data_IF_078476868742
#
_entry.id   IF_078476868742
#
_cell.length_a   1.000
_cell.length_b   1.000
_cell.length_c   1.000
_cell.angle_alpha   90.00
_cell.angle_beta   90.00
_cell.angle_gamma   90.00
#
_symmetry.space_group_name_H-M   'P 1'
#
loop_
_entity.id
_entity.type
_entity.pdbx_description
1 polymer ?
#
# COMPACT_ATOMS: atom_id res chain seq x y z
N UNK A 1 -33.21 39.91 -37.23
CA UNK A 1 -33.84 38.46 -37.56
C UNK A 1 -32.89 37.93 -38.47
N UNK A 2 -31.68 37.07 -37.31
CA UNK A 2 -32.31 35.87 -37.26
C UNK A 2 -32.87 34.49 -38.36
N UNK A 3 -31.43 34.03 -38.80
CA UNK A 3 -31.50 32.15 -38.47
C UNK A 3 -30.64 31.59 -39.83
N UNK A 4 -29.56 31.12 -39.29
CA UNK A 4 -28.80 29.46 -39.94
C UNK A 4 -27.60 29.76 -39.18
N UNK A 5 -26.82 29.52 -37.76
CA UNK A 5 -27.73 28.85 -36.62
C UNK A 5 -27.88 27.68 -37.23
N UNK A 6 -27.72 26.77 -37.66
CA UNK A 6 -27.59 25.28 -37.30
C UNK A 6 -25.94 24.86 -37.45
N UNK A 7 -25.27 24.72 -36.36
CA UNK A 7 -25.19 23.91 -35.63
C UNK A 7 -24.30 22.60 -36.51
N UNK A 8 -23.31 23.08 -36.33
CA UNK A 8 -22.19 21.96 -35.97
C UNK A 8 -22.24 21.48 -34.34
N UNK A 9 -23.29 20.81 -34.09
CA UNK A 9 -23.29 19.66 -33.23
C UNK A 9 -22.56 18.49 -33.10
N UNK A 10 -21.31 18.83 -33.23
CA UNK A 10 -20.40 18.04 -33.08
C UNK A 10 -21.33 17.18 -31.68
N UNK A 11 -21.43 16.08 -32.13
CA UNK A 11 -22.07 14.95 -31.14
C UNK A 11 -21.18 14.69 -30.19
N UNK A 12 -20.91 15.80 -28.89
CA UNK A 12 -20.45 15.31 -27.77
C UNK A 12 -21.38 14.41 -27.48
N UNK A 13 -21.54 13.25 -27.47
CA UNK A 13 -22.25 11.87 -26.60
C UNK A 13 -20.94 12.50 -24.83
N UNK A 14 -22.20 12.58 -24.20
CA UNK A 14 -22.26 13.28 -22.79
C UNK A 14 -21.33 11.84 -22.09
N UNK A 15 -19.97 11.68 -22.24
CA UNK A 15 -18.97 10.71 -21.68
C UNK A 15 -19.41 11.17 -19.87
N UNK A 16 -19.74 9.28 -19.87
CA UNK A 16 -20.55 9.36 -18.62
C UNK A 16 -18.80 8.55 -17.76
N UNK A 17 -18.47 8.69 -16.36
CA UNK A 17 -17.73 8.47 -16.15
C UNK A 17 -18.09 7.14 -15.13
N UNK A 18 -17.23 6.38 -15.19
CA UNK A 18 -18.04 5.01 -14.22
C UNK A 18 -17.03 4.73 -12.84
N UNK A 19 -17.50 5.48 -11.60
CA UNK A 19 -17.15 5.21 -10.52
C UNK A 19 -18.00 4.57 -9.61
N UNK A 20 -16.82 3.73 -9.40
CA UNK A 20 -17.05 2.85 -8.23
C UNK A 20 -16.42 2.47 -6.84
N UNK A 21 -17.17 2.98 -5.64
CA UNK A 21 -16.43 2.65 -4.09
C UNK A 21 -16.63 1.31 -3.99
N UNK A 22 -15.71 0.53 -3.51
CA UNK A 22 -16.15 -0.42 -2.46
C UNK A 22 -16.58 -0.20 -1.29
N UNK A 23 -17.14 -1.32 -0.62
CA UNK A 23 -17.77 -1.42 1.31
C UNK A 23 -16.78 -0.41 1.93
N UNK A 24 -17.41 0.83 2.64
CA UNK A 24 -16.79 1.02 3.45
C UNK A 24 -17.21 0.59 4.94
N UNK A 25 -15.94 -0.36 5.15
CA UNK A 25 -16.10 -0.36 6.71
C UNK A 25 -15.31 -0.02 7.66
N UNK A 26 -16.17 0.62 8.37
CA UNK A 26 -15.57 1.14 9.59
C UNK A 26 -15.38 0.33 11.02
N UNK A 27 -14.50 0.26 11.48
CA UNK A 27 -14.62 0.12 13.02
C UNK A 27 -14.77 0.92 14.06
N UNK A 28 -14.88 0.75 15.11
CA UNK A 28 -15.29 1.25 16.39
C UNK A 28 -13.30 1.98 16.74
N UNK A 29 -13.30 3.31 16.45
CA UNK A 29 -12.23 4.00 17.09
C UNK A 29 -11.94 4.46 18.56
N UNK A 30 -12.97 4.00 19.20
CA UNK A 30 -12.24 4.86 20.47
C UNK A 30 -12.13 3.95 21.76
N UNK A 31 -11.85 2.43 21.52
CA UNK A 31 -11.40 1.38 22.39
C UNK A 31 -10.62 0.27 21.56
N UNK A 32 -9.82 0.23 22.15
CA UNK A 32 -8.21 -0.77 21.19
C UNK A 32 -8.71 -2.17 22.61
N UNK A 33 -8.86 -3.25 21.77
CA UNK A 33 -8.91 -4.19 22.89
C UNK A 33 -6.85 -5.15 22.98
N UNK A 34 -6.72 -5.45 23.91
CA UNK A 34 -5.75 -5.97 24.09
C UNK A 34 -5.16 -7.51 22.90
N UNK A 35 -6.18 -7.65 22.61
CA UNK A 35 -5.90 -8.58 21.22
C UNK A 35 -5.70 -8.18 19.81
N UNK A 36 -5.99 -6.99 19.86
CA UNK A 36 -6.35 -6.29 17.88
C UNK A 36 -5.30 -6.25 17.27
N UNK A 37 -4.15 -5.98 17.97
CA UNK A 37 -2.39 -6.17 17.13
C UNK A 37 -2.52 -7.36 16.80
N UNK A 38 -2.43 -8.63 17.80
CA UNK A 38 -2.00 -9.52 17.46
C UNK A 38 -2.84 -10.39 16.41
N UNK A 39 -4.51 -10.25 16.33
CA UNK A 39 -5.12 -10.30 15.21
C UNK A 39 -5.16 -9.55 14.18
N UNK A 40 -4.18 -8.32 13.97
CA UNK A 40 -3.76 -7.82 12.79
C UNK A 40 -2.63 -8.99 12.00
N UNK A 41 -1.79 -8.66 13.12
CA UNK A 41 -1.05 -9.91 12.36
C UNK A 41 -1.17 -10.90 11.71
N UNK A 42 -2.11 -12.24 12.62
CA UNK A 42 -2.65 -12.99 12.33
C UNK A 42 -3.46 -12.91 10.57
N UNK A 43 -4.40 -11.46 10.72
CA UNK A 43 -4.86 -11.17 9.57
C UNK A 43 -3.85 -11.12 8.25
N UNK A 44 -2.73 -10.59 8.82
CA UNK A 44 -1.75 -10.03 7.05
C UNK A 44 -1.37 -11.54 6.98
N UNK A 45 -0.50 -12.35 8.06
CA UNK A 45 -0.27 -13.71 7.90
C UNK A 45 -1.06 -14.44 6.72
N UNK A 46 -2.34 -14.49 6.96
CA UNK A 46 -3.10 -15.11 6.51
C UNK A 46 -3.73 -14.97 5.02
N UNK A 47 -3.49 -13.76 5.15
CA UNK A 47 -3.47 -12.95 4.06
C UNK A 47 -2.62 -13.42 2.78
N UNK A 48 -1.96 -13.16 2.98
CA UNK A 48 -0.16 -13.69 2.09
C UNK A 48 0.23 -15.02 2.08
N UNK A 49 0.07 -15.68 3.08
CA UNK A 49 0.33 -17.32 3.46
C UNK A 49 -0.29 -18.01 1.43
N UNK A 50 -1.35 -18.06 0.91
CA UNK A 50 -1.48 -18.30 -0.07
C UNK A 50 -0.87 -18.10 -1.34
N UNK A 51 -0.31 -16.35 -1.22
CA UNK A 51 0.61 -15.95 -2.42
C UNK A 51 2.30 -15.96 -1.83
N UNK A 52 2.30 -16.25 -1.14
CA UNK A 52 3.91 -17.18 -1.14
C UNK A 52 4.23 -18.99 -1.52
N UNK A 53 2.70 -19.69 -1.02
CA UNK A 53 2.80 -21.35 -2.09
C UNK A 53 2.91 -20.89 -2.97
N UNK A 54 2.42 -19.80 -3.96
CA UNK A 54 2.69 -19.98 -5.71
C UNK A 54 4.01 -19.59 -5.37
N UNK A 55 4.57 -18.92 -5.08
CA UNK A 55 5.83 -18.21 -5.76
C UNK A 55 7.33 -18.93 -5.53
N UNK A 56 7.37 -20.22 -4.09
CA UNK A 56 8.15 -20.95 -3.52
C UNK A 56 8.23 -22.28 -4.18
N UNK A 57 7.55 -23.01 -4.26
CA UNK A 57 6.52 -24.38 -4.55
C UNK A 57 5.69 -24.49 -4.17
N UNK A 58 4.53 -25.03 -5.17
CA UNK A 58 3.25 -25.64 -4.97
C UNK A 58 2.86 -26.84 -4.11
N UNK A 59 4.19 -27.13 -3.51
CA UNK A 59 3.53 -28.14 -2.91
C UNK A 59 5.01 -27.87 -0.98
N UNK A 60 5.59 -26.82 -1.32
CA UNK A 60 5.81 -25.81 -0.12
C UNK A 60 5.18 -25.98 1.19
N UNK A 61 5.61 -26.59 2.45
CA UNK A 61 5.13 -26.93 3.50
C UNK A 61 5.29 -26.16 4.11
N UNK A 62 4.82 -24.78 5.18
CA UNK A 62 5.42 -24.03 6.23
C UNK A 62 5.41 -25.08 7.03
N UNK A 63 6.68 -25.04 8.29
CA UNK A 63 6.73 -25.68 9.45
C UNK A 63 6.73 -24.85 10.40
N UNK A 64 6.06 -24.89 11.62
CA UNK A 64 6.06 -24.04 13.01
C UNK A 64 7.54 -23.50 12.80
N UNK A 65 7.66 -22.07 13.93
CA UNK A 65 8.87 -21.40 13.99
C UNK A 65 9.73 -22.35 15.08
N UNK A 66 9.01 -23.40 15.70
CA UNK A 66 9.36 -23.83 16.93
C UNK A 66 10.15 -25.28 16.28
N UNK A 67 9.85 -25.65 14.82
CA UNK A 67 10.57 -26.71 14.32
C UNK A 67 12.00 -26.91 14.36
N UNK A 68 12.51 -27.82 14.71
CA UNK A 68 13.80 -28.35 14.67
C UNK A 68 14.42 -29.31 14.33
N UNK A 69 15.62 -28.98 12.80
CA UNK A 69 15.31 -30.15 12.18
C UNK A 69 17.05 -29.63 11.29
N UNK A 70 18.19 -30.61 11.30
CA UNK A 70 19.14 -30.39 10.12
C UNK A 70 19.28 -29.76 8.50
N UNK A 71 18.43 -30.55 8.48
CA UNK A 71 17.61 -30.35 6.48
C UNK A 71 16.80 -29.08 6.84
N UNK A 72 17.14 -28.54 5.26
CA UNK A 72 16.56 -27.45 5.20
C UNK A 72 14.89 -27.34 4.98
N UNK A 73 14.18 -26.52 5.43
CA UNK A 73 12.50 -26.35 5.51
C UNK A 73 12.54 -24.57 5.28
N UNK A 74 10.97 -24.47 4.92
CA UNK A 74 10.80 -23.47 4.94
C UNK A 74 9.33 -22.81 5.99
N UNK A 75 10.44 -21.82 7.09
CA UNK A 75 9.10 -21.31 7.57
C UNK A 75 8.44 -19.68 7.39
N UNK A 76 7.73 -18.97 8.01
CA UNK A 76 6.55 -18.66 7.23
C UNK A 76 6.23 -17.19 8.64
N UNK A 77 6.44 -15.82 8.08
CA UNK A 77 6.13 -15.18 9.21
C UNK A 77 6.23 -13.19 9.02
N UNK A 78 6.04 -12.61 10.01
CA UNK A 78 6.33 -11.32 10.40
C UNK A 78 7.79 -10.65 10.76
N UNK A 79 8.53 -9.97 9.80
CA UNK A 79 9.83 -9.40 10.42
C UNK A 79 9.58 -8.36 11.67
N UNK A 80 9.93 -8.69 12.62
CA UNK A 80 10.70 -7.59 13.38
C UNK A 80 12.56 -7.56 13.67
N UNK A 81 12.52 -6.54 13.52
CA UNK A 81 13.28 -5.58 13.77
C UNK A 81 14.08 -4.33 14.78
N UNK A 82 14.88 -5.67 16.01
CA UNK A 82 15.08 -4.76 17.06
C UNK A 82 16.25 -3.76 16.87
N UNK A 83 17.31 -4.49 16.17
CA UNK A 83 18.52 -3.64 15.34
C UNK A 83 19.23 -4.14 14.33
N UNK A 84 20.06 -3.59 13.72
CA UNK A 84 20.98 -4.34 12.29
C UNK A 84 21.44 -6.09 12.59
N UNK A 85 21.72 -6.48 14.01
CA UNK A 85 22.26 -7.50 14.19
C UNK A 85 20.90 -8.63 14.81
N UNK A 86 19.75 -7.71 15.52
CA UNK A 86 18.42 -8.39 16.37
C UNK A 86 17.60 -8.32 14.80
N UNK A 87 17.62 -9.34 14.50
CA UNK A 87 16.19 -9.37 13.69
C UNK A 87 15.54 -10.98 13.98
N UNK A 88 14.10 -10.65 13.53
CA UNK A 88 13.65 -11.88 14.61
C UNK A 88 12.32 -12.09 13.59
N UNK A 89 11.47 -13.14 13.39
CA UNK A 89 10.70 -13.66 12.31
C UNK A 89 9.37 -13.91 13.40
N UNK A 90 8.57 -13.36 14.21
CA UNK A 90 7.53 -13.64 14.55
C UNK A 90 6.00 -14.08 13.98
N UNK A 91 5.34 -15.44 14.45
CA UNK A 91 4.32 -15.79 13.42
C UNK A 91 3.30 -16.64 14.71
N UNK A 92 1.92 -16.30 14.40
CA UNK A 92 1.04 -16.22 15.28
C UNK A 92 -0.18 -17.06 14.68
N UNK A 93 -0.11 -17.87 13.40
CA UNK A 93 -0.65 -19.08 12.68
C UNK A 93 -0.76 -20.20 13.08
N UNK A 94 -1.29 -21.38 13.00
CA UNK A 94 -1.55 -22.59 13.43
C UNK A 94 0.00 -23.57 14.00
N UNK A 95 -0.25 -23.55 14.75
CA UNK A 95 1.14 -24.59 15.19
C UNK A 95 2.24 -23.54 16.03
N UNK A 96 2.12 -22.60 15.36
CA UNK A 96 3.49 -21.65 16.28
C UNK A 96 3.58 -20.84 17.10
N UNK A 97 2.64 -21.76 18.02
CA UNK A 97 2.49 -20.93 19.91
C UNK A 97 2.50 -19.45 20.37
N UNK A 98 2.45 -18.10 19.01
CA UNK A 98 2.93 -16.94 18.87
C UNK A 98 4.85 -16.71 19.22
N UNK A 99 5.40 -17.88 18.96
CA UNK A 99 6.80 -17.47 19.09
C UNK A 99 7.30 -16.84 17.83
N UNK A 100 8.52 -16.34 18.85
CA UNK A 100 9.54 -15.33 18.19
C UNK A 100 11.09 -16.52 17.96
N UNK A 101 11.64 -16.17 16.41
CA UNK A 101 12.81 -16.62 16.43
C UNK A 101 13.53 -15.98 15.98
N UNK A 102 14.38 -15.75 16.57
CA UNK A 102 16.16 -15.17 16.25
C UNK A 102 16.22 -14.99 14.47
N UNK A 103 16.61 -14.51 13.43
CA UNK A 103 17.58 -15.06 12.21
C UNK A 103 18.78 -14.48 12.12
N UNK A 104 19.41 -15.80 11.99
CA UNK A 104 20.97 -15.84 11.57
C UNK A 104 21.07 -15.50 10.38
N UNK A 105 21.35 -14.16 9.89
CA UNK A 105 21.71 -13.79 8.07
C UNK A 105 23.36 -13.60 7.62
N UNK A 106 23.79 -14.14 8.34
CA UNK A 106 25.68 -14.20 7.60
C UNK A 106 25.82 -14.97 6.89
N UNK A 107 24.95 -15.70 6.37
CA UNK A 107 24.82 -16.35 4.77
C UNK A 107 24.10 -15.91 3.53
N UNK A 108 23.43 -15.01 4.31
CA UNK A 108 22.40 -14.55 3.30
C UNK A 108 22.77 -13.57 1.98
N UNK A 109 22.84 -13.65 0.84
CA UNK A 109 23.58 -12.84 -0.10
C UNK A 109 23.37 -11.43 -0.45
N UNK A 110 22.01 -11.06 -0.11
CA UNK A 110 21.45 -9.93 0.31
C UNK A 110 19.88 -9.67 0.83
N UNK A 111 19.62 -8.73 1.55
CA UNK A 111 18.30 -7.84 2.05
C UNK A 111 17.78 -6.86 2.15
N UNK A 112 16.61 -6.78 2.02
CA UNK A 112 16.56 -5.61 2.66
C UNK A 112 14.90 -6.30 3.51
N UNK A 113 14.94 -5.66 4.43
CA UNK A 113 14.07 -6.05 5.62
C UNK A 113 13.26 -4.81 6.80
N UNK A 114 12.49 -4.80 6.74
CA UNK A 114 11.76 -4.21 7.77
C UNK A 114 10.78 -4.73 8.87
N UNK A 115 10.74 -3.54 10.15
CA UNK A 115 9.27 -4.55 10.84
C UNK A 115 7.57 -4.08 10.61
N UNK A 116 7.18 -5.10 10.22
CA UNK A 116 6.11 -5.38 9.67
C UNK A 116 6.35 -6.43 8.03
N UNK A 117 7.14 -6.43 7.85
CA UNK A 117 7.16 -6.91 6.28
C UNK A 117 6.92 -8.55 6.61
N UNK A 118 6.41 -9.20 5.89
CA UNK A 118 5.92 -10.67 6.15
C UNK A 118 6.52 -11.32 4.68
N UNK A 119 7.53 -12.04 5.39
CA UNK A 119 8.29 -13.16 4.02
C UNK A 119 8.16 -14.53 4.29
N UNK A 120 8.94 -15.20 3.49
CA UNK A 120 9.03 -16.77 3.64
C UNK A 120 10.44 -17.03 3.64
N UNK A 121 11.12 -18.05 4.53
CA UNK A 121 12.46 -18.06 4.66
C UNK A 121 12.59 -19.71 4.38
N UNK A 122 13.72 -20.00 3.65
CA UNK A 122 14.34 -20.87 4.00
C UNK A 122 15.59 -21.50 4.46
N UNK A 123 15.79 -22.08 5.09
CA UNK A 123 17.18 -21.91 6.51
C UNK A 123 16.75 -23.47 7.07
N UNK A 124 17.42 -23.51 8.20
CA UNK A 124 17.17 -24.93 9.51
C UNK A 124 17.21 -23.93 11.12
N UNK A 125 17.19 -24.84 11.40
CA UNK A 125 17.09 -24.76 13.15
C UNK A 125 18.00 -26.17 13.71
N UNK A 126 18.84 -25.54 14.15
CA UNK A 126 19.30 -26.64 15.10
C UNK A 126 19.17 -26.89 16.53
N UNK A 127 18.08 -25.79 17.09
CA UNK A 127 17.99 -26.09 18.46
C UNK A 127 18.41 -24.95 19.18
N UNK A 128 19.28 -23.98 18.29
CA UNK A 128 20.45 -23.08 19.47
C UNK A 128 19.93 -21.93 19.48
N UNK A 129 18.66 -21.66 19.39
CA UNK A 129 17.67 -20.12 19.27
C UNK A 129 17.60 -19.53 18.51
N UNK A 130 18.48 -20.04 17.00
CA UNK A 130 18.85 -19.08 15.84
C UNK A 130 18.24 -20.32 14.52
N UNK A 131 17.98 -19.25 13.91
CA UNK A 131 17.46 -20.07 12.52
C UNK A 131 18.39 -19.69 11.29
N UNK A 132 19.41 -20.53 11.26
CA UNK A 132 20.23 -20.35 9.91
C UNK A 132 19.59 -20.08 8.64
N UNK A 133 19.90 -18.67 7.87
CA UNK A 133 18.74 -18.11 6.91
C UNK A 133 19.85 -18.90 5.91
N UNK A 134 18.87 -19.47 4.85
CA UNK A 134 19.68 -20.05 3.61
C UNK A 134 19.04 -18.69 2.58
N UNK A 135 17.83 -18.55 2.09
CA UNK A 135 17.31 -17.78 1.68
C UNK A 135 15.99 -17.19 2.14
N UNK A 136 15.59 -15.55 1.53
CA UNK A 136 14.79 -14.96 2.09
C UNK A 136 13.60 -14.80 0.72
N UNK A 137 12.47 -14.77 0.47
CA UNK A 137 11.21 -14.73 0.21
C UNK A 137 10.56 -13.67 0.09
N UNK A 138 11.02 -12.16 0.47
CA UNK A 138 10.00 -10.72 0.11
C UNK A 138 8.99 -10.48 -0.82
N UNK A 139 9.23 -11.39 -1.72
CA UNK A 139 8.08 -11.02 -3.00
C UNK A 139 7.26 -11.83 -3.00
N UNK A 140 5.85 -11.94 -2.82
CA UNK A 140 4.90 -12.89 -3.23
C UNK A 140 3.99 -12.43 -4.41
N UNK A 141 3.45 -13.27 -4.83
CA UNK A 141 2.68 -13.21 -5.93
C UNK A 141 1.04 -12.16 -5.65
N UNK A 142 1.09 -11.50 -6.20
CA UNK A 142 -0.09 -10.31 -6.33
C UNK A 142 -1.17 -10.70 -7.43
N UNK A 143 -2.15 -10.03 -6.59
CA UNK A 143 -3.86 -10.28 -7.95
C UNK A 143 -3.63 -9.09 -8.45
N UNK A 144 -2.78 -8.43 -9.49
CA UNK A 144 -2.69 -7.33 -10.40
C UNK A 144 -5.09 -7.54 -10.99
N UNK A 145 -5.08 -6.01 -11.43
CA UNK A 145 -6.13 -5.39 -12.16
C UNK A 145 -5.87 -6.32 -13.72
N UNK A 146 -6.69 -6.66 -14.45
CA UNK A 146 -6.54 -7.35 -15.33
C UNK A 146 -7.05 -6.27 -16.81
N UNK A 147 -8.09 -5.18 -16.54
CA UNK A 147 -8.42 -4.43 -17.80
C UNK A 147 -7.31 -3.36 -18.32
N UNK A 148 -7.62 -3.30 -19.69
CA UNK A 148 -6.76 -2.75 -20.33
C UNK A 148 -7.40 -1.58 -21.13
N UNK A 149 -8.53 -1.02 -21.13
CA UNK A 149 -8.69 -0.22 -22.01
C UNK A 149 -9.78 0.66 -20.65
N UNK A 150 -9.40 1.92 -20.23
CA UNK A 150 -10.11 3.17 -19.95
C UNK A 150 -10.45 4.19 -21.16
N UNK A 151 -11.81 4.74 -20.69
CA UNK A 151 -12.04 5.89 -21.73
C UNK A 151 -11.27 6.71 -21.48
N UNK A 152 -10.61 7.79 -21.97
CA UNK A 152 -10.04 9.36 -21.75
C UNK A 152 -10.46 10.13 -20.96
N UNK A 153 -9.70 9.94 -19.50
CA UNK A 153 -10.15 10.66 -18.55
C UNK A 153 -9.23 11.64 -17.74
N UNK A 154 -9.60 12.14 -17.03
CA UNK A 154 -8.53 13.32 -16.46
C UNK A 154 -8.74 13.54 -14.44
N UNK A 155 -7.99 12.76 -14.36
CA UNK A 155 -8.22 12.68 -12.57
C UNK A 155 -6.89 13.76 -11.87
N UNK A 156 -7.68 14.65 -11.39
CA UNK A 156 -6.51 15.97 -10.68
C UNK A 156 -6.53 15.90 -9.16
N UNK A 157 -5.53 15.91 -8.80
CA UNK A 157 -5.32 15.72 -7.54
C UNK A 157 -4.65 17.26 -6.96
N UNK A 158 -5.39 17.65 -5.83
CA UNK A 158 -4.95 18.93 -5.04
C UNK A 158 -4.80 19.05 -3.93
N UNK A 159 -3.47 19.20 -3.45
CA UNK A 159 -2.82 19.16 -2.13
C UNK A 159 -2.50 20.57 -1.18
N UNK A 160 -2.98 20.59 -0.19
CA UNK A 160 -2.52 22.00 0.58
C UNK A 160 -4.16 23.03 0.48
N UNK A 161 -3.30 24.19 0.55
CA UNK A 161 -4.23 25.57 0.94
C UNK A 161 -3.51 26.11 -0.37
N UNK A 162 -5.00 26.37 -1.64
CA UNK A 162 -4.42 27.36 -2.56
C UNK A 162 -5.39 28.18 -2.75
N UNK A 163 -4.97 28.86 -3.73
CA UNK A 163 -5.92 30.32 -3.90
C UNK A 163 -7.16 30.17 -4.84
N UNK A 164 -6.50 29.12 -6.29
CA UNK A 164 -7.31 29.15 -7.45
C UNK A 164 -7.00 27.47 -7.45
N UNK A 165 -8.47 26.79 -7.91
CA UNK A 165 -8.75 25.34 -8.22
C UNK A 165 -8.42 25.17 -9.83
N UNK A 166 -7.75 25.20 -10.95
CA UNK A 166 -7.83 24.65 -12.03
C UNK A 166 -8.52 23.36 -12.27
N UNK A 167 -9.65 24.16 -12.70
CA UNK A 167 -11.00 23.27 -13.34
C UNK A 167 -11.23 22.53 -15.22
N UNK A 168 -10.08 23.18 -15.81
CA UNK A 168 -10.26 23.06 -17.02
C UNK A 168 -9.66 21.08 -17.43
N UNK A 169 -10.95 21.00 -18.30
CA UNK A 169 -10.61 19.65 -18.86
C UNK A 169 -10.63 18.67 -17.73
N UNK A 170 -11.02 18.94 -16.51
CA UNK A 170 -10.79 18.20 -15.62
C UNK A 170 -12.00 17.26 -15.66
N UNK A 171 -12.00 15.82 -14.90
CA UNK A 171 -13.10 14.83 -14.81
C UNK A 171 -13.40 14.54 -13.79
N UNK A 172 -12.33 14.33 -12.46
CA UNK A 172 -12.58 13.95 -11.12
C UNK A 172 -11.52 14.86 -10.52
N UNK A 173 -12.02 15.47 -9.44
CA UNK A 173 -11.18 16.36 -8.29
C UNK A 173 -10.90 15.58 -7.08
N UNK A 174 -9.64 15.35 -6.69
CA UNK A 174 -9.41 14.52 -5.50
C UNK A 174 -8.39 15.99 -5.12
N UNK A 175 -9.29 16.04 -3.62
CA UNK A 175 -8.88 17.05 -2.67
C UNK A 175 -8.29 16.84 -1.19
N UNK A 176 -7.09 17.06 -1.42
CA UNK A 176 -6.34 16.57 0.60
C UNK A 176 -5.86 17.91 1.12
N UNK A 177 -6.58 17.92 2.57
CA UNK A 177 -5.82 19.55 3.01
C UNK A 177 -6.63 20.74 2.68
N UNK A 178 -7.61 20.50 1.77
CA UNK A 178 -8.20 21.93 1.14
C UNK A 178 -9.64 22.63 2.15
N UNK A 179 -8.84 23.61 1.93
CA UNK A 179 -10.32 24.44 2.82
C UNK A 179 -11.43 24.51 1.63
N UNK A 180 -12.45 23.83 1.76
CA UNK A 180 -13.49 23.52 1.49
C UNK A 180 -14.86 24.47 1.39
N UNK A 181 -14.59 25.23 2.86
CA UNK A 181 -15.49 26.13 2.85
C UNK A 181 -14.93 27.76 1.84
N UNK A 182 -13.67 27.72 1.39
CA UNK A 182 -13.04 28.55 0.67
C UNK A 182 -14.00 28.36 -1.14
N UNK A 183 -14.11 27.19 -1.09
CA UNK A 183 -13.91 26.79 -2.42
C UNK A 183 -15.49 26.47 -3.04
N UNK A 184 -16.23 26.47 -1.81
CA UNK A 184 -17.58 25.25 -2.50
C UNK A 184 -18.66 25.96 -3.12
N UNK A 185 -18.92 26.94 -3.24
CA UNK A 185 -19.58 27.58 -4.68
C UNK A 185 -19.30 27.30 -5.67
N UNK A 186 -17.62 27.58 -5.84
CA UNK A 186 -17.17 27.13 -7.19
C UNK A 186 -17.20 25.76 -7.67
N UNK A 187 -17.16 24.81 -6.63
CA UNK A 187 -17.04 23.08 -7.05
C UNK A 187 -18.11 22.74 -7.09
N UNK A 188 -19.19 23.04 -6.23
CA UNK A 188 -20.25 22.85 -6.25
C UNK A 188 -21.26 23.12 -8.15
N UNK A 189 -20.79 24.32 -8.21
CA UNK A 189 -21.41 24.99 -9.86
C UNK A 189 -20.68 24.08 -10.54
N UNK A 190 -19.49 23.67 -10.62
CA UNK A 190 -18.20 22.83 -11.58
C UNK A 190 -19.24 21.47 -11.69
N UNK A 191 -19.27 20.64 -11.06
CA UNK A 191 -20.17 19.39 -10.33
C UNK A 191 -21.85 19.47 -11.22
N UNK A 192 -22.66 20.52 -10.72
CA UNK A 192 -24.02 20.80 -11.20
C UNK A 192 -23.70 20.81 -12.87
N UNK A 193 -22.95 21.75 -13.28
CA UNK A 193 -22.95 21.85 -14.64
C UNK A 193 -22.52 20.69 -15.19
N UNK A 194 -22.40 19.24 -15.07
CA UNK A 194 -22.08 17.82 -15.57
C UNK A 194 -21.96 16.56 -14.35
N UNK A 195 -22.81 16.71 -13.68
CA UNK A 195 -22.94 15.62 -12.84
C UNK A 195 -22.63 14.33 -13.24
N UNK A 196 -22.67 13.87 -14.17
CA UNK A 196 -22.19 12.70 -15.16
C UNK A 196 -20.96 12.43 -15.45
N UNK A 197 -20.21 13.33 -15.92
CA UNK A 197 -19.16 13.54 -16.37
C UNK A 197 -18.01 14.21 -15.63
N UNK A 198 -18.47 14.88 -13.83
CA UNK A 198 -17.71 15.42 -13.14
C UNK A 198 -17.73 14.69 -11.36
N UNK A 199 -16.82 14.26 -10.98
CA UNK A 199 -16.76 14.40 -9.81
C UNK A 199 -15.62 14.74 -8.98
N UNK A 200 -16.25 15.21 -7.30
CA UNK A 200 -14.81 15.77 -6.50
C UNK A 200 -15.12 14.91 -5.25
N UNK A 201 -13.80 14.22 -5.05
CA UNK A 201 -13.08 13.38 -3.91
C UNK A 201 -12.52 13.67 -2.70
N UNK A 202 -12.94 13.67 -1.54
CA UNK A 202 -12.35 14.73 -0.61
C UNK A 202 -11.43 12.98 0.28
N UNK A 203 -9.87 13.77 0.51
CA UNK A 203 -9.48 12.14 1.54
C UNK A 203 -8.60 13.38 2.66
N UNK A 204 -9.35 12.34 3.71
CA UNK A 204 -8.85 12.90 4.72
C UNK A 204 -7.77 12.62 5.24
N UNK A 205 -7.12 13.67 6.22
CA UNK A 205 -5.49 13.44 6.60
C UNK A 205 -5.58 13.69 8.09
N UNK A 206 -4.03 13.14 8.47
CA UNK A 206 -4.28 12.98 10.30
C UNK A 206 -4.01 14.41 10.39
N UNK A 207 -4.71 14.92 11.21
CA UNK A 207 -5.11 16.43 11.86
C UNK A 207 -6.04 16.92 11.51
N UNK A 208 -6.96 16.61 10.18
CA UNK A 208 -7.96 17.63 9.79
C UNK A 208 -9.12 17.77 10.73
N UNK A 209 -9.94 18.66 10.68
CA UNK A 209 -10.64 19.07 11.79
C UNK A 209 -12.44 18.07 10.88
N UNK A 210 -12.00 17.67 9.86
CA UNK A 210 -13.06 16.88 9.52
C UNK A 210 -12.99 15.45 9.69
N UNK A 211 -12.24 14.86 10.06
CA UNK A 211 -12.08 13.25 10.63
C UNK A 211 -11.57 13.09 12.09
N UNK A 212 -11.49 11.58 12.20
CA UNK A 212 -10.53 11.62 13.72
C UNK A 212 -9.47 11.09 13.41
N UNK A 213 -8.54 12.00 14.45
CA UNK A 213 -7.07 12.05 14.22
C UNK A 213 -6.83 9.84 14.48
N UNK A 214 -6.97 9.21 13.77
CA UNK A 214 -6.62 7.88 14.04
C UNK A 214 -6.79 7.17 12.34
N UNK A 215 -5.52 6.53 12.76
CA UNK A 215 -5.37 6.03 11.21
C UNK A 215 -6.44 4.45 11.28
N UNK A 216 -7.15 3.97 10.11
CA UNK A 216 -7.55 4.59 9.15
C UNK A 216 -8.65 5.37 9.61
N UNK A 217 -8.64 6.89 8.60
CA UNK A 217 -9.66 7.56 9.25
C UNK A 217 -10.90 7.89 8.26
N UNK A 218 -11.75 7.88 8.79
CA UNK A 218 -13.20 8.13 8.10
C UNK A 218 -13.72 9.60 8.09
N UNK A 219 -14.46 10.14 7.12
CA UNK A 219 -14.67 11.46 7.44
C UNK A 219 -16.19 11.49 8.66
N UNK A 220 -16.56 12.30 9.30
CA UNK A 220 -17.44 12.43 10.19
C UNK A 220 -18.57 13.44 9.96
N UNK A 221 -18.29 14.50 8.67
CA UNK A 221 -19.19 15.17 8.10
C UNK A 221 -19.59 15.18 7.09
N UNK A 222 -21.03 15.69 6.96
CA UNK A 222 -21.86 15.82 5.93
C UNK A 222 -21.55 16.91 4.97
N UNK A 223 -20.70 17.46 4.62
CA UNK A 223 -20.50 18.71 4.21
C UNK A 223 -21.40 19.34 2.47
N UNK A 224 -21.98 18.36 1.61
CA UNK A 224 -22.62 18.74 0.20
C UNK A 224 -22.94 17.57 -0.30
N UNK A 225 -23.97 17.39 -1.21
CA UNK A 225 -24.51 16.18 -1.64
C UNK A 225 -23.27 15.84 -3.13
N UNK A 226 -22.73 17.11 -3.70
CA UNK A 226 -21.90 16.55 -4.25
C UNK A 226 -20.54 16.41 -4.82
N UNK A 227 -20.36 16.29 -3.08
CA UNK A 227 -18.94 15.84 -2.41
C UNK A 227 -18.65 14.31 -2.13
N UNK A 228 -18.04 13.40 -3.16
CA UNK A 228 -17.86 12.46 -2.34
C UNK A 228 -16.54 11.88 -1.13
N UNK A 229 -16.86 11.87 0.36
CA UNK A 229 -16.01 11.92 1.20
C UNK A 229 -15.48 10.01 0.67
N UNK A 230 -14.08 10.40 0.18
CA UNK A 230 -13.03 9.02 0.89
C UNK A 230 -12.84 8.63 2.12
N UNK A 231 -11.95 7.64 2.46
CA UNK A 231 -11.76 7.19 3.80
C UNK A 231 -10.11 6.90 3.46
N UNK A 232 -9.14 7.06 4.53
CA UNK A 232 -7.48 7.17 4.10
C UNK A 232 -6.75 6.01 5.16
N UNK A 233 -6.82 4.79 4.20
CA UNK A 233 -6.59 5.19 3.17
C UNK A 233 -7.37 4.79 2.03
N UNK A 234 -7.75 4.88 0.54
CA UNK A 234 -8.94 5.15 0.15
C UNK A 234 -8.55 4.74 -1.23
N UNK A 235 -9.30 3.24 -1.87
CA UNK A 235 -9.58 2.46 -2.77
C UNK A 235 -10.90 2.92 -4.04
N UNK A 236 -10.18 2.97 -5.31
CA UNK A 236 -11.92 2.88 -5.83
C UNK A 236 -10.86 2.55 -7.24
N UNK A 237 -12.54 2.52 -8.25
CA UNK A 237 -12.22 2.08 -9.75
C UNK A 237 -12.75 3.73 -10.38
N UNK A 238 -12.16 3.91 -11.80
CA UNK A 238 -12.38 4.76 -12.38
C UNK A 238 -12.17 4.04 -13.83
N UNK A 239 -13.24 4.15 -14.39
CA UNK A 239 -13.08 3.54 -15.84
C UNK A 239 -12.48 2.46 -15.64
N UNK A 240 -12.59 1.54 -14.87
CA UNK A 240 -12.21 0.35 -14.13
C UNK A 240 -10.70 -0.09 -13.89
N UNK A 241 -9.76 1.00 -14.09
CA UNK A 241 -8.78 1.67 -13.41
C UNK A 241 -9.00 1.40 -12.06
N UNK A 242 -8.05 0.90 -11.04
CA UNK A 242 -7.99 0.83 -9.41
C UNK A 242 -7.04 1.78 -9.69
N UNK A 243 -7.54 2.88 -8.12
CA UNK A 243 -6.93 3.96 -7.85
C UNK A 243 -7.05 3.44 -6.40
N UNK A 244 -5.71 3.99 -5.81
CA UNK A 244 -5.72 3.82 -4.44
C UNK A 244 -4.85 4.98 -4.11
N UNK A 245 -5.18 5.17 -2.75
CA UNK A 245 -4.34 6.74 -2.14
C UNK A 245 -4.41 6.61 -0.77
N UNK A 246 -3.08 6.58 -0.53
CA UNK A 246 -2.60 6.86 1.07
C UNK A 246 -2.37 7.90 1.76
N UNK A 247 -2.77 8.90 2.58
CA UNK A 247 -2.44 10.09 3.35
C UNK A 247 -1.03 9.95 4.04
N UNK A 248 -1.00 8.72 4.86
CA UNK A 248 -0.06 8.53 6.51
C UNK A 248 0.90 8.20 5.45
N UNK A 249 2.13 9.15 5.88
CA UNK A 249 3.22 9.24 5.09
C UNK A 249 4.10 7.53 5.46
N UNK A 250 4.11 6.51 5.03
CA UNK A 250 4.26 5.35 5.05
C UNK A 250 5.79 5.30 4.32
N UNK A 251 6.26 6.06 3.66
CA UNK A 251 7.40 5.96 2.55
C UNK A 251 9.02 6.37 3.50
N UNK A 252 8.02 7.50 4.79
CA UNK A 252 9.55 7.76 5.28
C UNK A 252 9.71 6.91 6.44
N UNK A 253 8.45 5.97 6.87
CA UNK A 253 8.57 5.22 8.14
C UNK A 253 9.32 4.37 7.73
N UNK A 254 8.89 3.52 6.20
CA UNK A 254 9.81 2.52 5.64
C UNK A 254 11.33 3.17 5.60
N UNK A 255 11.76 3.87 5.08
CA UNK A 255 12.51 4.60 5.05
C UNK A 255 13.36 4.61 6.32
N UNK A 256 12.74 4.82 7.69
CA UNK A 256 13.58 4.65 8.62
C UNK A 256 13.53 3.49 9.60
N UNK A 257 12.79 2.41 8.87
CA UNK A 257 12.57 0.76 9.64
C UNK A 257 13.57 -0.15 9.31
N UNK A 258 13.91 0.59 7.39
CA UNK A 258 14.45 -0.24 6.68
C UNK A 258 16.02 -0.76 6.74
N UNK A 259 16.40 -2.09 7.15
CA UNK A 259 17.76 -2.51 7.46
C UNK A 259 18.08 -3.39 5.99
N UNK A 260 19.31 -2.87 5.23
CA UNK A 260 19.58 -3.48 3.85
C UNK A 260 21.26 -4.12 4.19
N UNK A 261 21.05 -4.96 3.17
CA UNK A 261 22.71 -5.33 2.95
C UNK A 261 22.51 -5.86 1.73
N UNK A 262 23.75 -4.97 0.90
CA UNK A 262 24.08 -5.82 -0.52
C UNK A 262 25.77 -5.63 -0.57
N UNK A 263 26.12 -6.45 -0.68
CA UNK A 263 27.70 -7.12 -0.86
C UNK A 263 27.79 -6.40 -2.49
N UNK A 264 28.91 -5.55 -2.54
CA UNK A 264 29.53 -5.62 -4.19
C UNK A 264 30.02 -6.26 -4.60
N UNK A 265 29.80 -6.01 -5.83
CA UNK A 265 30.32 -6.74 -6.81
C UNK A 265 32.08 -7.85 -6.92
N UNK A 266 32.67 -7.01 -5.56
CA UNK A 266 33.93 -7.52 -5.78
C UNK A 266 34.09 -8.79 -4.55
N UNK A 267 33.14 -8.52 -4.00
CA UNK A 267 32.75 -9.01 -2.85
C UNK A 267 32.34 -10.73 -2.86
N UNK A 268 33.36 -11.67 -2.19
CA UNK A 268 33.36 -13.35 -2.20
C UNK A 268 31.78 -14.04 -2.35
N UNK A 269 31.20 -12.81 -1.52
CA UNK A 269 29.52 -13.14 -1.08
C UNK A 269 28.77 -12.80 -2.25
N UNK A 270 28.97 -11.75 -3.37
CA UNK A 270 28.17 -11.61 -4.61
C UNK A 270 28.03 -13.16 -5.52
N UNK A 271 27.09 -13.97 -4.90
CA UNK A 271 26.30 -14.57 -5.80
C UNK A 271 25.28 -14.05 -6.64
N UNK A 272 25.59 -14.10 -8.27
CA UNK A 272 25.09 -13.91 -9.02
C UNK A 272 23.77 -15.42 -9.12
N UNK A 273 23.39 -15.68 -8.74
CA UNK A 273 22.28 -17.05 -8.58
C UNK A 273 21.09 -16.47 -9.36
N UNK A 274 20.70 -17.54 -10.83
CA UNK A 274 20.16 -16.93 -11.38
C UNK A 274 18.52 -17.18 -10.49
N UNK A 275 18.34 -17.42 -9.58
CA UNK A 275 17.26 -17.97 -8.92
C UNK A 275 16.80 -16.62 -7.73
N UNK A 276 18.03 -15.96 -7.49
CA UNK A 276 17.90 -14.78 -7.04
C UNK A 276 16.86 -13.36 -7.17
N UNK A 277 15.27 -13.76 -7.27
CA UNK A 277 13.92 -12.94 -7.31
C UNK A 277 14.45 -11.36 -6.49
N UNK A 278 14.73 -11.63 -5.45
CA UNK A 278 14.27 -10.54 -4.56
C UNK A 278 15.69 -9.57 -5.11
N UNK A 279 16.78 -10.00 -5.08
CA UNK A 279 18.16 -9.59 -5.59
C UNK A 279 17.72 -8.59 -6.57
N UNK A 280 16.95 -9.12 -7.82
CA UNK A 280 16.33 -8.76 -9.37
C UNK A 280 15.74 -7.90 -8.93
N UNK A 281 14.51 -7.74 -8.63
CA UNK A 281 13.86 -6.87 -8.03
C UNK A 281 13.96 -5.65 -7.10
N UNK A 282 14.26 -5.80 -6.01
CA UNK A 282 14.85 -4.96 -5.21
C UNK A 282 15.93 -4.16 -5.28
N UNK A 283 16.88 -4.79 -5.75
CA UNK A 283 18.49 -4.16 -5.91
C UNK A 283 18.79 -3.78 -7.43
N UNK A 284 17.99 -3.32 -8.05
CA UNK A 284 17.98 -2.96 -9.86
C UNK A 284 17.83 -1.86 -9.99
N UNK A 285 16.97 -0.63 -9.24
CA UNK A 285 16.53 0.36 -8.85
C UNK A 285 17.40 1.50 -7.72
N UNK A 286 16.96 2.45 -7.30
CA UNK A 286 16.83 2.97 -6.18
C UNK A 286 17.28 2.83 -5.29
N UNK A 287 17.14 3.04 -3.65
CA UNK A 287 16.37 3.30 -2.97
C UNK A 287 14.69 3.63 -2.81
N UNK A 288 14.27 4.31 -3.21
CA UNK A 288 12.80 4.95 -3.22
C UNK A 288 12.09 3.75 -4.36
N UNK A 289 12.79 3.39 -5.24
CA UNK A 289 11.89 2.33 -6.30
C UNK A 289 12.17 0.58 -5.27
N UNK A 290 12.97 0.46 -4.41
CA UNK A 290 12.78 -0.74 -3.47
C UNK A 290 12.02 -0.64 -2.26
N UNK A 291 11.86 0.74 -2.17
CA UNK A 291 10.80 0.85 -0.99
C UNK A 291 9.43 0.87 -1.48
N UNK A 292 9.12 1.56 -2.50
CA UNK A 292 7.85 1.39 -3.68
C UNK A 292 7.56 -0.17 -4.04
N UNK A 293 8.48 -1.22 -4.50
CA UNK A 293 8.63 -2.71 -4.43
C UNK A 293 8.04 -3.21 -2.70
N UNK A 294 8.40 -2.47 -1.54
CA UNK A 294 7.97 -3.14 -0.19
C UNK A 294 6.13 -2.75 -0.43
N UNK A 295 5.92 -1.04 -0.32
CA UNK A 295 4.62 -1.08 -0.18
C UNK A 295 3.97 -1.94 -0.93
N UNK A 296 3.82 -2.68 -2.27
CA UNK A 296 3.09 -2.80 -3.43
C UNK A 296 2.91 -4.89 -2.58
N UNK A 297 4.40 -4.63 -2.86
CA UNK A 297 4.23 -6.70 -2.42
C UNK A 297 4.10 -6.83 -1.12
N UNK A 298 3.78 -5.61 -0.10
CA UNK A 298 2.98 -6.30 1.68
C UNK A 298 1.33 -6.13 1.59
N UNK A 299 0.86 -5.65 0.28
CA UNK A 299 -0.79 -5.75 -0.22
C UNK A 299 -1.59 -5.28 1.34
N UNK A 300 -0.56 -4.37 1.55
CA UNK A 300 -0.68 -3.59 3.16
C UNK A 300 -0.81 -2.17 3.00
N UNK A 301 -2.10 -0.85 2.96
CA UNK A 301 -1.57 0.46 3.65
C UNK A 301 -0.61 0.84 4.77
N UNK A 302 -0.35 -0.31 5.65
CA UNK A 302 0.28 -0.03 6.69
C UNK A 302 1.64 -1.24 6.48
N UNK A 303 2.77 -1.36 6.12
CA UNK A 303 3.40 -2.41 5.81
C UNK A 303 4.49 -2.34 7.06
N UNK A 304 4.80 -1.00 7.62
CA UNK A 304 5.08 -1.12 8.74
C UNK A 304 4.40 -1.13 10.21
N UNK A 305 5.00 -1.94 10.84
CA UNK A 305 4.43 -2.02 12.43
C UNK A 305 5.44 -0.78 13.07
N UNK A 306 4.12 -0.53 14.37
CA UNK A 306 4.69 0.16 15.29
C UNK A 306 4.83 2.03 14.69
N UNK A 307 3.85 2.73 14.18
CA UNK A 307 4.01 3.72 13.37
C UNK A 307 3.94 4.76 14.39
N UNK A 308 4.17 5.88 13.88
CA UNK A 308 4.43 7.02 15.12
C UNK A 308 3.27 8.14 15.17
N UNK A 309 2.02 7.04 14.52
CA UNK A 309 0.55 7.54 14.80
C UNK A 309 -0.12 6.92 15.19
N UNK A 310 -1.57 6.74 15.77
CA UNK A 310 -2.73 6.43 16.50
C UNK A 310 -3.35 5.42 14.90
N UNK A 311 -2.99 4.12 15.37
CA UNK A 311 -3.68 2.99 14.63
C UNK A 311 -4.62 2.07 15.11
N UNK A 312 -5.78 2.28 14.16
CA UNK A 312 -6.89 1.37 14.45
C UNK A 312 -6.31 0.04 13.99
N UNK A 313 -6.14 -1.27 14.50
CA UNK A 313 -5.05 -2.16 13.54
C UNK A 313 -6.34 -3.24 13.39
N UNK A 314 -7.26 -3.30 14.25
CA UNK A 314 -8.72 -3.80 13.92
C UNK A 314 -9.92 -3.24 12.55
N UNK A 315 -9.26 -3.23 11.48
CA UNK A 315 -9.41 -2.74 10.31
C UNK A 315 -9.40 -3.37 8.82
N UNK A 316 -10.46 -4.06 8.48
CA UNK A 316 -10.08 -4.23 6.94
C UNK A 316 -9.40 -3.01 5.73
N UNK A 317 -9.32 -1.95 6.67
CA UNK A 317 -9.19 -0.65 5.46
C UNK A 317 -7.78 -0.70 5.61
N UNK A 318 -6.90 -1.59 6.00
CA UNK A 318 -5.15 -1.32 6.02
C UNK A 318 -4.96 -2.76 5.07
N UNK A 319 -5.60 -3.26 4.85
CA UNK A 319 -5.74 -4.66 3.40
C UNK A 319 -5.97 -4.11 2.23
N UNK A 320 -4.84 -3.90 1.24
CA UNK A 320 -5.01 -3.92 -0.01
C UNK A 320 -5.93 -4.78 -0.82
N UNK A 321 -6.48 -5.01 -1.12
CA UNK A 321 -8.00 -5.59 -1.92
C UNK A 321 -6.89 -6.34 -3.20
N UNK A 322 -7.02 -5.61 -3.86
CA UNK A 322 -6.48 -5.89 -5.11
C UNK A 322 -5.30 -4.77 -5.72
N UNK A 323 -4.28 -5.28 -6.06
CA UNK A 323 -3.11 -4.19 -6.67
C UNK A 323 -3.67 -2.96 -7.32
N UNK A 324 -3.56 -1.84 -6.72
CA UNK A 324 -4.09 -0.41 -7.93
C UNK A 324 -2.79 -0.68 -9.21
N UNK A 325 -3.93 0.23 -10.06
CA UNK A 325 -3.47 0.57 -11.55
C UNK A 325 -2.36 1.61 -10.90
N UNK A 326 -2.75 2.70 -10.56
CA UNK A 326 -2.62 4.00 -9.94
C UNK A 326 -2.03 4.08 -8.22
N UNK A 327 -1.52 4.06 -7.89
CA UNK A 327 -1.44 4.52 -6.00
C UNK A 327 -0.58 5.59 -5.85
N UNK A 328 -2.06 6.75 -5.36
CA UNK A 328 -0.82 7.91 -5.02
C UNK A 328 -0.96 8.14 -3.23
N UNK A 329 0.67 8.62 -2.95
CA UNK A 329 1.47 8.25 -1.75
C UNK A 329 1.32 10.10 -1.49
N UNK A 330 0.96 10.36 -0.41
CA UNK A 330 1.90 11.62 0.56
C UNK A 330 2.69 11.20 1.26
N UNK A 331 3.96 11.71 0.93
CA UNK A 331 5.22 11.82 2.42
C UNK A 331 6.11 12.97 2.21
N UNK A 332 6.74 13.29 3.07
CA UNK A 332 7.70 14.32 3.20
C UNK A 332 9.12 14.23 2.42
N UNK A 333 8.68 13.00 1.41
CA UNK A 333 10.48 12.64 0.35
C UNK A 333 9.66 14.01 -1.26
N UNK A 334 10.51 13.99 -1.53
CA UNK A 334 10.70 15.08 -2.68
C UNK A 334 9.03 13.95 -3.55
N UNK A 335 8.10 14.88 -4.32
CA UNK A 335 7.61 14.22 -5.47
C UNK A 335 8.14 13.57 -6.65
N UNK A 336 7.97 12.42 -6.82
CA UNK A 336 8.30 11.55 -7.53
C UNK A 336 6.76 10.53 -8.08
N UNK A 337 7.37 10.20 -9.66
CA UNK A 337 6.44 9.03 -10.44
C UNK A 337 7.48 7.81 -10.81
N UNK A 338 7.08 7.10 -10.36
CA UNK A 338 8.09 5.24 -10.05
C UNK A 338 6.41 4.60 -10.64
N UNK A 339 7.02 3.38 -11.50
CA UNK A 339 6.69 2.08 -12.27
C UNK A 339 7.06 1.01 -11.84
N UNK A 340 6.14 0.36 -10.75
CA UNK A 340 6.50 -0.80 -10.05
C UNK A 340 5.50 -1.84 -10.62
N UNK A 341 6.35 -2.45 -11.40
CA UNK A 341 5.27 -3.77 -12.12
C UNK A 341 4.46 -3.16 -13.34
N UNK A 342 3.33 -3.49 -13.09
CA UNK A 342 2.05 -2.78 -13.47
C UNK A 342 1.55 -1.42 -12.87
N UNK A 343 2.00 -1.16 -11.75
CA UNK A 343 1.41 -0.18 -10.55
C UNK A 343 2.39 1.05 -11.08
N UNK A 344 1.74 2.47 -11.09
CA UNK A 344 2.11 3.83 -11.35
C UNK A 344 1.89 4.00 -9.68
N UNK A 345 3.08 4.40 -9.29
CA UNK A 345 2.93 5.13 -7.98
C UNK A 345 3.63 6.73 -7.72
N UNK A 346 2.61 7.38 -7.48
CA UNK A 346 3.33 8.58 -7.76
C UNK A 346 3.07 9.19 -6.17
N UNK A 347 4.06 9.66 -5.72
CA UNK A 347 4.49 10.78 -4.43
C UNK A 347 4.08 12.16 -4.95
N UNK A 348 3.25 12.88 -3.98
CA UNK A 348 2.69 14.45 -4.12
C UNK A 348 3.74 15.40 -3.29
N UNK A 349 3.80 14.82 -2.36
CA UNK A 349 4.75 15.45 -1.75
C UNK A 349 3.40 15.62 -0.24
#
# INVERSE_FOLDING_TARGET
>A
FSKKIFNNLSNNKKREIKFEIGERKTGGYFFLKDNMFSNFIKMRLKSLENAYNGTIDQDAIFRPLNYVSADYFHIFGMINVVDTNNIYLYSNINGNNDVSLKLNLEHVGRYSLFSGQVVAIKGKNLGNDEFVVEKIHCIPSVEMNSCTIADDCKLRIVFGEIDEIPLEGVHVLLLIMVNLNKHKNLLEDWVKADEKARKIIVIPVLGDDYSVNVYPQVMINNFSRYFEFGTNPFQFSLNKKIISINTLDILSQLKKEEVTFCPKKSDRYFNQNDDDLCGKVLFTGDRIDRLCHHILYQNSYLPVIMSDVNIQYDSQALIMGTCPDIYILKSKLEPFNKHIGKTEIINIG
#
